data_IF_800532513579
#
_entry.id   IF_800532513579
#
_cell.length_a   1.000
_cell.length_b   1.000
_cell.length_c   1.000
_cell.angle_alpha   90.00
_cell.angle_beta   90.00
_cell.angle_gamma   90.00
#
_symmetry.space_group_name_H-M   'P 1'
#
loop_
_entity.id
_entity.type
_entity.pdbx_description
1 polymer ?
#
# COMPACT_ATOMS: atom_id res chain seq x y z
N UNK A 1 -14.40 -22.86 32.09
CA UNK A 1 -13.26 -22.02 30.55
C UNK A 1 -12.54 -23.74 30.30
N UNK A 2 -13.00 -23.17 28.83
CA UNK A 2 -12.11 -23.79 27.72
C UNK A 2 -12.35 -23.71 26.46
N UNK A 3 -11.67 -22.63 25.82
CA UNK A 3 -11.93 -22.14 24.17
C UNK A 3 -10.94 -21.88 24.03
N UNK A 4 -9.38 -21.81 24.33
CA UNK A 4 -8.16 -21.40 23.54
C UNK A 4 -7.73 -22.36 23.00
N UNK A 5 -7.53 -23.60 23.14
CA UNK A 5 -6.63 -24.52 22.92
C UNK A 5 -6.42 -24.92 21.72
N UNK A 6 -7.89 -24.64 20.63
CA UNK A 6 -8.37 -25.03 19.32
C UNK A 6 -7.30 -24.27 17.98
N UNK A 7 -7.35 -22.74 18.21
CA UNK A 7 -6.76 -21.81 17.50
C UNK A 7 -5.38 -21.99 17.57
N UNK A 8 -4.46 -22.62 18.90
CA UNK A 8 -2.99 -22.50 18.85
C UNK A 8 -2.56 -23.94 17.76
N UNK A 9 -3.52 -25.08 17.54
CA UNK A 9 -2.84 -26.28 16.91
C UNK A 9 -2.96 -25.79 15.87
N UNK A 10 -3.95 -24.72 15.39
CA UNK A 10 -4.05 -24.67 13.50
C UNK A 10 -3.07 -23.91 13.24
N UNK A 11 -2.72 -22.70 14.04
CA UNK A 11 -1.53 -21.86 14.05
C UNK A 11 -0.06 -22.46 13.70
N UNK A 12 0.30 -23.97 14.57
CA UNK A 12 1.61 -24.54 14.81
C UNK A 12 1.38 -25.39 13.14
N UNK A 13 0.21 -25.83 12.58
CA UNK A 13 0.34 -26.74 11.85
C UNK A 13 0.75 -25.89 10.53
N UNK A 14 0.46 -24.66 10.17
CA UNK A 14 0.37 -23.43 9.19
C UNK A 14 2.49 -23.16 9.29
N UNK A 15 2.84 -22.92 10.38
CA UNK A 15 3.90 -22.85 10.52
C UNK A 15 4.87 -23.61 10.04
N UNK A 16 4.85 -25.27 10.16
CA UNK A 16 5.26 -25.84 10.09
C UNK A 16 5.30 -26.29 8.57
N UNK A 17 4.03 -26.55 8.06
CA UNK A 17 4.01 -26.43 6.33
C UNK A 17 4.30 -25.56 5.91
N UNK A 18 4.50 -24.13 6.61
CA UNK A 18 5.78 -23.37 5.72
C UNK A 18 7.02 -23.44 5.51
N UNK A 19 7.52 -24.13 6.86
CA UNK A 19 8.74 -24.13 6.86
C UNK A 19 9.29 -25.28 5.91
N UNK A 20 8.59 -26.18 5.80
CA UNK A 20 8.78 -27.68 5.00
C UNK A 20 8.93 -26.94 3.52
N UNK A 21 7.72 -26.28 3.20
CA UNK A 21 7.80 -26.08 1.81
C UNK A 21 8.94 -25.00 1.34
N UNK A 22 9.24 -24.06 2.43
CA UNK A 22 10.46 -23.21 1.75
C UNK A 22 11.22 -23.85 1.76
N UNK A 23 11.81 -24.77 2.09
CA UNK A 23 13.23 -25.23 2.76
C UNK A 23 13.39 -26.19 1.09
N UNK A 24 12.07 -26.78 0.55
CA UNK A 24 11.88 -27.52 -0.69
C UNK A 24 12.01 -26.28 -2.28
N UNK A 25 12.59 -24.76 -1.69
CA UNK A 25 11.98 -24.09 -3.06
C UNK A 25 13.48 -23.94 -3.10
N UNK A 26 13.94 -23.33 -4.26
CA UNK A 26 15.37 -22.87 -4.44
C UNK A 26 15.43 -21.15 -4.11
N UNK A 27 16.50 -20.90 -3.89
CA UNK A 27 16.87 -19.90 -3.00
C UNK A 27 16.34 -18.55 -3.39
N UNK A 28 15.93 -18.20 -4.89
CA UNK A 28 15.41 -17.32 -5.67
C UNK A 28 14.06 -17.39 -5.30
N UNK A 29 13.28 -18.20 -5.49
CA UNK A 29 11.61 -18.61 -5.12
C UNK A 29 11.84 -18.03 -3.58
N UNK A 30 12.66 -18.42 -2.60
CA UNK A 30 12.70 -18.02 -0.93
C UNK A 30 12.43 -16.62 -0.96
N UNK A 31 13.22 -16.07 -1.86
CA UNK A 31 13.07 -13.91 -1.45
C UNK A 31 11.90 -13.79 -2.11
N UNK A 32 11.18 -14.52 -2.81
CA UNK A 32 10.03 -13.99 -3.16
C UNK A 32 8.83 -14.21 -2.47
N UNK A 33 9.17 -15.53 -1.55
CA UNK A 33 8.34 -15.88 -0.73
C UNK A 33 8.28 -14.77 0.51
N UNK A 34 9.68 -14.25 0.93
CA UNK A 34 10.19 -13.26 2.20
C UNK A 34 9.35 -12.09 1.66
N UNK A 35 9.65 -11.36 0.45
CA UNK A 35 8.97 -10.40 -0.17
C UNK A 35 7.35 -10.03 0.22
N UNK A 36 6.65 -11.33 -0.33
CA UNK A 36 5.57 -11.60 0.01
C UNK A 36 4.95 -11.42 0.97
N UNK A 37 5.61 -11.99 2.21
CA UNK A 37 5.60 -11.56 4.01
C UNK A 37 5.60 -10.52 3.82
N UNK A 38 6.63 -9.50 3.88
CA UNK A 38 6.71 -8.42 3.80
C UNK A 38 5.50 -7.09 3.41
N UNK A 39 5.32 -7.68 2.08
CA UNK A 39 4.06 -7.24 1.70
C UNK A 39 3.02 -7.57 2.69
N UNK A 40 2.62 -8.34 2.97
CA UNK A 40 1.58 -8.73 3.77
C UNK A 40 1.62 -8.15 5.26
N UNK A 41 2.37 -7.99 5.64
CA UNK A 41 2.91 -7.56 6.59
C UNK A 41 2.34 -5.67 7.44
N UNK A 42 3.04 -5.34 5.79
CA UNK A 42 2.42 -3.94 5.53
C UNK A 42 1.19 -3.76 4.90
N UNK A 43 0.79 -4.16 4.82
CA UNK A 43 -0.67 -4.13 3.79
C UNK A 43 -1.33 -4.13 5.28
N UNK A 44 -1.68 -5.42 6.28
CA UNK A 44 -2.25 -5.16 7.18
C UNK A 44 -1.89 -4.45 8.84
N UNK A 45 -0.48 -3.68 8.61
CA UNK A 45 0.09 -3.03 9.69
C UNK A 45 -1.03 -1.83 9.62
N UNK A 46 -0.63 -1.28 8.29
CA UNK A 46 -1.69 -0.05 7.87
C UNK A 46 -3.26 -0.12 8.31
N UNK A 47 -3.90 -1.55 8.64
CA UNK A 47 -5.18 -1.37 9.11
C UNK A 47 -4.73 -1.68 10.52
N UNK A 48 -4.49 -1.48 11.32
CA UNK A 48 -4.40 -1.59 12.50
C UNK A 48 -3.97 0.19 13.26
N UNK A 49 -4.68 1.09 14.26
CA UNK A 49 -4.54 2.17 14.64
C UNK A 49 -3.23 2.61 14.99
N UNK A 50 -3.05 3.48 13.95
CA UNK A 50 -1.08 3.67 13.95
C UNK A 50 -0.63 4.21 15.15
N UNK A 51 0.27 3.44 16.47
CA UNK A 51 1.00 3.57 17.49
C UNK A 51 2.07 3.56 16.76
N UNK A 52 2.68 4.80 15.80
CA UNK A 52 3.91 5.67 16.20
C UNK A 52 4.92 4.82 15.50
N UNK A 53 5.15 4.64 14.61
CA UNK A 53 7.13 4.44 14.20
C UNK A 53 6.72 4.99 12.52
N UNK A 54 7.90 5.93 12.40
CA UNK A 54 8.10 7.17 11.77
C UNK A 54 8.84 6.67 10.25
N UNK A 55 8.75 7.28 9.21
CA UNK A 55 9.25 7.46 7.68
C UNK A 55 9.09 6.37 7.24
N UNK A 56 9.64 6.94 5.79
CA UNK A 56 9.52 6.66 4.39
C UNK A 56 7.91 7.26 3.86
N UNK A 57 7.89 8.26 3.33
CA UNK A 57 7.41 8.87 2.05
C UNK A 57 6.51 8.41 1.46
N UNK A 58 5.71 7.68 1.88
CA UNK A 58 4.09 7.50 1.34
C UNK A 58 2.80 8.99 1.85
N UNK A 59 3.12 9.78 1.34
CA UNK A 59 2.32 10.34 1.08
C UNK A 59 1.08 9.65 -0.26
N UNK A 60 0.61 9.69 1.11
CA UNK A 60 -1.36 9.71 0.60
C UNK A 60 -1.28 9.73 -0.91
N UNK A 61 -1.28 8.38 -2.16
CA UNK A 61 -1.49 8.64 -3.09
C UNK A 61 -2.84 9.38 -3.25
N UNK A 62 -3.44 10.32 -3.34
CA UNK A 62 -4.54 11.16 -3.14
C UNK A 62 -4.66 9.94 -4.48
N UNK A 63 -5.73 9.63 -4.63
CA UNK A 63 -6.23 8.99 -6.08
C UNK A 63 -7.52 9.80 -6.48
N UNK A 64 -7.01 10.90 -7.34
CA UNK A 64 -7.30 11.72 -7.78
C UNK A 64 -8.24 11.12 -8.88
N UNK A 65 -9.76 10.96 -8.72
CA UNK A 65 -10.64 10.28 -9.39
C UNK A 65 -11.02 11.63 -10.88
N UNK A 66 -11.43 10.93 -11.85
CA UNK A 66 -12.37 11.88 -12.86
C UNK A 66 -12.80 13.14 -12.63
N UNK A 67 -12.60 14.67 -12.30
CA UNK A 67 -13.41 15.54 -12.13
C UNK A 67 -12.85 16.00 -10.94
N UNK A 68 -11.89 15.66 -10.25
CA UNK A 68 -11.30 15.63 -8.79
C UNK A 68 -10.92 17.65 -8.80
N UNK A 69 -10.50 17.82 -10.19
CA UNK A 69 -9.92 19.87 -9.81
C UNK A 69 -11.71 20.04 -11.01
N UNK A 70 -12.35 19.49 -11.16
CA UNK A 70 -13.64 20.41 -11.90
C UNK A 70 -14.35 21.57 -11.11
N UNK A 71 -14.12 22.86 -11.84
CA UNK A 71 -14.38 24.21 -10.91
C UNK A 71 -12.96 25.04 -10.18
N UNK A 72 -12.42 24.05 -10.14
CA UNK A 72 -10.71 24.45 -9.68
C UNK A 72 -10.41 25.24 -10.75
N UNK A 73 -9.89 24.83 -11.67
CA UNK A 73 -9.41 25.31 -13.11
C UNK A 73 -10.76 26.25 -13.80
N UNK A 74 -10.30 27.41 -13.99
CA UNK A 74 -10.87 28.40 -14.31
C UNK A 74 -10.29 29.06 -15.66
N UNK A 75 -11.00 28.65 -16.44
CA UNK A 75 -10.81 29.17 -18.45
C UNK A 75 -11.20 29.41 -18.89
N UNK A 76 -11.18 30.62 -19.70
CA UNK A 76 -11.88 31.15 -21.02
C UNK A 76 -12.28 30.86 -21.53
N UNK A 77 -13.62 30.81 -22.46
CA UNK A 77 -14.20 30.01 -23.24
C UNK A 77 -13.24 29.86 -24.67
N UNK A 78 -12.01 30.47 -25.00
CA UNK A 78 -11.25 30.85 -25.95
C UNK A 78 -10.22 30.12 -25.29
N UNK A 79 -9.62 29.50 -25.79
CA UNK A 79 -8.54 28.10 -25.12
C UNK A 79 -7.33 29.04 -25.53
N UNK A 80 -7.17 29.83 -26.77
CA UNK A 80 -5.58 30.42 -27.21
C UNK A 80 -5.59 31.64 -26.83
N UNK A 81 -6.80 32.28 -25.41
CA UNK A 81 -6.78 33.58 -25.07
C UNK A 81 -5.36 33.27 -23.91
N UNK A 82 -4.71 34.18 -24.32
CA UNK A 82 -3.61 33.83 -22.72
C UNK A 82 -4.21 34.61 -21.03
N UNK A 83 -3.74 33.36 -20.58
CA UNK A 83 -4.09 33.85 -18.76
C UNK A 83 -3.05 35.27 -18.65
N UNK A 84 -3.80 36.48 -18.20
CA UNK A 84 -3.29 37.27 -17.67
C UNK A 84 -2.31 37.20 -16.85
N UNK A 85 -2.35 36.22 -15.57
CA UNK A 85 -1.14 35.78 -14.98
C UNK A 85 0.17 35.01 -15.41
N UNK A 86 -0.34 34.30 -16.54
CA UNK A 86 0.91 33.92 -17.10
C UNK A 86 1.37 34.30 -18.55
N UNK A 87 0.51 35.81 -19.01
CA UNK A 87 1.53 36.52 -20.29
C UNK A 87 2.64 37.26 -19.72
N UNK A 88 3.06 37.63 -18.51
CA UNK A 88 4.42 37.61 -18.76
C UNK A 88 5.40 36.69 -18.89
N UNK A 89 4.96 35.47 -19.06
CA UNK A 89 6.18 34.16 -19.34
C UNK A 89 5.96 33.23 -20.30
N UNK A 90 4.55 33.33 -21.35
CA UNK A 90 4.70 33.31 -22.59
C UNK A 90 5.15 34.55 -23.35
#
# INVERSE_FOLDING_TARGET
>A
MSVNNSVTGEKIMIKTTLLEKLEALPESLQTEVIHYIEFLLEKYAKTQPPSKLETVEEQNEKRYGYGSLAGKIIMSDDFDEPLEELEKYM
#
